data_IF_889477382108
#
_entry.id   IF_889477382108
#
_cell.length_a   1.000
_cell.length_b   1.000
_cell.length_c   1.000
_cell.angle_alpha   90.00
_cell.angle_beta   90.00
_cell.angle_gamma   90.00
#
_symmetry.space_group_name_H-M   'P 1'
#
loop_
_entity.id
_entity.type
_entity.pdbx_description
1 polymer ?
#
# COMPACT_ATOMS: atom_id res chain seq x y z
N UNK A 1 -8.16 -7.03 -18.95
CA UNK A 1 -8.87 -7.08 -17.88
C UNK A 1 -7.86 -6.19 -16.99
N UNK A 2 -7.88 -5.07 -16.79
CA UNK A 2 -7.19 -4.11 -15.88
C UNK A 2 -7.94 -4.01 -14.57
N UNK A 3 -6.90 -5.16 -13.90
CA UNK A 3 -6.78 -5.70 -11.95
C UNK A 3 -6.99 -4.34 -11.78
N UNK A 4 -8.55 -4.12 -10.61
CA UNK A 4 -7.93 -2.91 -10.02
C UNK A 4 -7.85 -2.81 -8.32
N UNK A 5 -7.68 -2.39 -7.45
CA UNK A 5 -7.84 -2.58 -6.25
C UNK A 5 -8.45 -2.90 -5.30
N UNK A 6 -8.33 -4.23 -5.17
CA UNK A 6 -9.86 -4.56 -3.91
C UNK A 6 -9.29 -4.39 -2.23
N UNK A 7 -10.07 -3.09 -2.12
CA UNK A 7 -9.88 -3.45 -0.33
C UNK A 7 -10.27 -4.34 0.62
N UNK A 8 -10.35 -5.44 0.07
CA UNK A 8 -10.81 -6.87 1.22
C UNK A 8 -9.73 -8.18 0.87
N UNK A 9 -8.60 -7.58 -0.80
CA UNK A 9 -7.50 -8.42 -0.52
C UNK A 9 -6.51 -8.51 0.38
N UNK A 10 -5.10 -8.94 -0.05
CA UNK A 10 -4.42 -9.08 0.39
C UNK A 10 -3.30 -8.85 -0.24
N UNK A 11 -2.15 -7.76 -0.78
CA UNK A 11 -0.93 -7.23 -1.49
C UNK A 11 0.36 -7.22 -0.75
N UNK A 12 1.63 -7.94 -1.83
CA UNK A 12 2.96 -7.70 -1.30
C UNK A 12 2.97 -6.23 -1.80
N UNK A 13 3.53 -5.32 -0.95
CA UNK A 13 4.01 -3.67 -1.63
C UNK A 13 5.08 -4.08 -1.95
N UNK A 14 5.57 -3.24 -3.12
CA UNK A 14 6.45 -3.45 -3.75
C UNK A 14 7.26 -2.12 -4.06
N UNK A 15 8.62 -1.88 -3.87
CA UNK A 15 9.00 -0.77 -4.57
C UNK A 15 10.34 -0.65 -5.04
N UNK A 16 10.30 -0.94 -6.51
CA UNK A 16 11.75 -1.04 -7.76
C UNK A 16 11.73 -2.35 -7.73
N UNK A 17 10.74 -2.99 -7.61
CA UNK A 17 10.86 -4.60 -7.43
C UNK A 17 11.24 -5.30 -6.11
N UNK A 18 11.25 -4.45 -5.10
CA UNK A 18 11.89 -4.78 -4.08
C UNK A 18 10.42 -4.97 -2.81
N UNK A 19 9.72 -6.28 -2.27
CA UNK A 19 9.13 -6.07 -1.38
C UNK A 19 9.68 -5.56 0.14
N UNK A 20 8.54 -4.53 0.08
CA UNK A 20 9.33 -3.60 1.59
C UNK A 20 8.05 -3.24 2.47
N UNK A 21 6.45 -3.90 2.01
CA UNK A 21 5.30 -4.00 3.00
C UNK A 21 4.95 -5.15 2.54
N UNK A 22 3.54 -5.18 3.18
CA UNK A 22 2.32 -5.84 2.86
C UNK A 22 0.94 -5.12 3.05
N UNK A 23 -0.07 -5.22 2.22
CA UNK A 23 -1.92 -4.66 2.49
C UNK A 23 -2.46 -5.28 2.97
N UNK A 24 -2.80 -5.97 4.12
CA UNK A 24 -4.13 -6.99 4.23
C UNK A 24 -5.16 -6.41 4.62
N UNK A 25 -6.27 -6.51 3.48
CA UNK A 25 -7.86 -6.11 4.13
C UNK A 25 -6.93 -4.19 4.29
N UNK A 26 -6.65 -3.39 3.56
CA UNK A 26 -6.64 -2.54 3.64
C UNK A 26 -5.68 -1.63 4.83
N UNK A 27 -5.14 -2.21 5.60
CA UNK A 27 -4.24 -2.14 6.45
C UNK A 27 -2.46 -2.33 5.97
N UNK A 28 -1.98 -1.54 6.46
CA UNK A 28 -0.45 -1.54 5.93
C UNK A 28 0.59 -2.16 6.83
N UNK A 29 1.53 -2.59 6.80
CA UNK A 29 2.45 -3.36 7.28
C UNK A 29 3.58 -3.13 6.56
N UNK A 30 4.56 -2.26 7.47
CA UNK A 30 5.86 -2.14 6.82
C UNK A 30 6.59 -3.69 7.26
N UNK A 31 7.70 -3.87 6.30
CA UNK A 31 8.54 -5.14 6.76
C UNK A 31 10.43 -4.54 6.80
N UNK A 32 10.60 -4.53 8.33
CA UNK A 32 12.42 -4.49 8.75
C UNK A 32 13.28 -4.41 7.87
N UNK A 33 13.56 -3.59 7.72
CA UNK A 33 14.66 -3.39 8.53
C UNK A 33 14.56 -1.61 9.53
N UNK A 34 13.32 -1.31 8.77
CA UNK A 34 13.09 0.31 9.30
C UNK A 34 11.39 0.26 9.60
N UNK A 35 11.22 0.09 10.73
CA UNK A 35 10.03 0.68 11.31
C UNK A 35 8.59 -0.28 11.51
N UNK A 36 8.75 -0.62 12.92
CA UNK A 36 8.31 -1.71 13.97
C UNK A 36 6.33 -1.25 13.96
N UNK A 37 5.97 -0.23 13.45
CA UNK A 37 4.75 -0.38 13.47
C UNK A 37 3.30 -0.02 12.45
N UNK A 38 1.99 -0.61 12.90
CA UNK A 38 0.94 -0.56 11.76
C UNK A 38 1.30 0.99 11.44
N UNK A 39 1.32 1.24 9.93
CA UNK A 39 2.12 2.58 9.69
C UNK A 39 0.65 2.73 8.96
N UNK A 40 -0.37 2.48 8.30
CA UNK A 40 -1.37 2.98 7.81
C UNK A 40 -2.10 1.75 7.26
N UNK A 41 -3.67 3.00 6.44
CA UNK A 41 -4.65 2.56 6.51
C UNK A 41 -4.77 2.81 4.94
N UNK A 42 -6.18 2.20 3.87
CA UNK A 42 -6.15 2.56 2.50
C UNK A 42 -7.57 2.47 3.29
N UNK A 43 -8.29 4.03 3.00
CA UNK A 43 -9.73 4.38 3.24
C UNK A 43 -10.13 5.33 1.84
N UNK A 44 -11.41 4.59 1.10
CA UNK A 44 -11.63 5.26 0.25
C UNK A 44 -10.71 5.59 -1.33
N UNK A 45 -10.32 4.81 -1.12
CA UNK A 45 -8.84 4.36 -2.03
C UNK A 45 -7.42 5.79 -1.59
N UNK A 46 -7.41 6.18 -0.30
CA UNK A 46 -6.44 7.25 0.02
C UNK A 46 -5.68 6.26 1.60
N UNK A 47 -4.67 6.64 0.94
CA UNK A 47 -3.38 5.75 1.71
C UNK A 47 -3.24 7.16 2.83
N UNK A 48 -3.40 6.39 4.20
CA UNK A 48 -3.54 7.28 5.24
C UNK A 48 -2.41 6.79 6.46
N UNK A 49 -1.71 7.56 7.23
CA UNK A 49 -0.88 7.33 8.57
C UNK A 49 -1.33 8.22 9.43
N UNK A 50 -2.26 7.55 10.58
CA UNK A 50 -3.00 8.18 11.15
C UNK A 50 -3.85 9.07 10.93
N UNK A 51 -4.25 10.68 10.65
CA UNK A 51 -5.31 10.91 10.21
C UNK A 51 -4.79 11.77 9.10
N UNK A 52 -3.40 11.58 9.01
CA UNK A 52 -2.77 12.46 7.88
C UNK A 52 -2.48 11.63 6.27
N UNK A 53 -3.56 11.79 5.40
CA UNK A 53 -3.13 11.56 3.87
C UNK A 53 -1.63 11.66 3.24
N UNK A 54 -1.00 10.06 3.31
CA UNK A 54 0.20 10.32 2.38
C UNK A 54 0.05 10.02 0.96
N UNK A 55 -0.88 9.46 0.58
CA UNK A 55 -1.03 8.66 -0.93
C UNK A 55 -2.33 8.75 -1.52
N UNK A 56 -2.64 8.10 -2.40
CA UNK A 56 -3.79 7.88 -3.13
C UNK A 56 -3.88 6.40 -3.82
N UNK A 57 -4.73 5.52 -3.94
CA UNK A 57 -4.27 4.17 -4.65
C UNK A 57 -4.67 4.40 -6.41
N UNK A 58 -4.15 4.07 -6.96
CA UNK A 58 -4.30 3.88 -8.54
C UNK A 58 -3.77 3.00 -9.12
N UNK A 59 -5.13 1.81 -9.56
CA UNK A 59 -5.35 0.12 -10.12
C UNK A 59 -4.64 -0.12 -8.95
N UNK A 60 -3.27 -0.61 -9.78
CA UNK A 60 -3.00 -1.77 -8.45
C UNK A 60 -1.45 -0.92 -8.11
N UNK A 61 -1.45 0.52 -7.63
CA UNK A 61 -0.31 1.07 -6.86
C UNK A 61 -0.83 1.82 -6.05
N UNK A 62 0.08 2.54 -4.92
CA UNK A 62 0.20 3.66 -4.01
C UNK A 62 0.91 4.31 -4.18
N UNK A 63 0.33 6.38 -4.89
CA UNK A 63 1.32 7.02 -5.35
C UNK A 63 1.23 7.86 -4.41
N UNK A 64 2.16 8.09 -3.75
CA UNK A 64 2.33 8.80 -2.42
C UNK A 64 2.35 10.47 -3.29
N UNK A 65 2.47 11.03 -2.35
CA UNK A 65 2.69 12.76 -2.03
C UNK A 65 3.92 13.15 -2.74
N UNK A 66 5.12 12.40 -2.45
CA UNK A 66 6.38 13.30 -3.03
C UNK A 66 6.55 12.42 -4.41
N UNK A 67 5.19 11.76 -5.44
CA UNK A 67 5.80 11.27 -6.56
C UNK A 67 6.20 9.85 -6.19
N UNK A 68 6.39 9.20 -4.66
CA UNK A 68 7.16 7.47 -4.69
C UNK A 68 5.56 7.00 -5.55
N UNK A 69 6.33 5.95 -5.83
CA UNK A 69 4.94 4.71 -6.69
C UNK A 69 5.36 3.78 -5.99
N UNK A 70 4.55 2.53 -5.44
CA UNK A 70 4.59 1.72 -4.84
C UNK A 70 3.50 0.43 -5.46
N UNK A 71 4.06 -0.35 -6.08
CA UNK A 71 3.00 -1.62 -6.53
C UNK A 71 2.25 -2.48 -5.97
N UNK A 72 1.27 -2.74 -5.90
CA UNK A 72 0.43 -3.33 -5.20
C UNK A 72 0.46 -4.95 -5.71
N UNK A 73 1.05 -5.93 -5.54
CA UNK A 73 1.22 -7.46 -6.25
C UNK A 73 0.03 -8.06 -5.42
N UNK A 74 -1.12 -9.10 -5.74
CA UNK A 74 -1.99 -9.68 -5.59
C UNK A 74 -1.39 -10.96 -5.00
N UNK A 75 -1.57 -11.35 -3.38
CA UNK A 75 -1.01 -12.44 -2.31
C UNK A 75 -2.53 -13.58 -3.70
N UNK A 76 -1.93 -14.83 -3.88
CA UNK A 76 -2.62 -15.73 -3.77
C UNK A 76 -3.54 -16.54 -2.69
#
# INVERSE_FOLDING_TARGET
MTKQFDPQASYDVEFQQMKVAELVKGVFYEIPPKFEEKNGRVIDGLYMIGDQVIGRIDGLAIIRADGSRFDLVPKA
#
